data_IF_089225419720
#
_entry.id   IF_089225419720
#
_cell.length_a   1.000
_cell.length_b   1.000
_cell.length_c   1.000
_cell.angle_alpha   90.00
_cell.angle_beta   90.00
_cell.angle_gamma   90.00
#
_symmetry.space_group_name_H-M   'P 1'
#
loop_
_entity.id
_entity.type
_entity.pdbx_description
1 polymer ?
#
# COMPACT_ATOMS: atom_id res chain seq x y z
N UNK A 1 -18.14 4.22 11.06
CA UNK A 1 -16.81 4.85 10.76
C UNK A 1 -16.94 5.16 9.21
N UNK A 2 -16.68 3.63 8.32
CA UNK A 2 -16.62 3.34 7.37
C UNK A 2 -17.48 3.60 6.75
N UNK A 3 -18.67 3.10 6.97
CA UNK A 3 -19.96 2.93 6.01
C UNK A 3 -20.28 4.43 5.99
N UNK A 4 -20.28 5.75 6.16
CA UNK A 4 -20.68 6.91 6.49
C UNK A 4 -19.71 7.70 5.68
N UNK A 5 -18.70 6.88 5.18
CA UNK A 5 -17.76 7.98 3.99
C UNK A 5 -18.68 7.93 2.68
N UNK A 6 -19.04 8.89 2.37
CA UNK A 6 -19.33 9.13 0.85
C UNK A 6 -18.39 9.18 -0.05
N UNK A 7 -18.48 7.78 -0.55
CA UNK A 7 -17.19 7.33 -1.77
C UNK A 7 -18.41 6.56 -3.16
N UNK A 8 -17.36 6.48 -4.12
CA UNK A 8 -18.22 5.12 -5.06
C UNK A 8 -17.28 4.04 -4.48
N UNK A 9 -16.55 4.29 -4.18
CA UNK A 9 -15.02 3.06 -4.18
C UNK A 9 -14.80 3.15 -2.68
N UNK A 10 -14.93 2.39 -1.78
CA UNK A 10 -14.11 1.86 -0.45
C UNK A 10 -13.20 1.10 -0.46
N UNK A 11 -11.81 1.00 -0.74
CA UNK A 11 -10.91 0.00 -0.67
C UNK A 11 -10.10 -0.26 0.63
N UNK A 12 -9.70 -1.02 0.79
CA UNK A 12 -8.95 -1.45 2.61
C UNK A 12 -8.22 -2.80 1.99
N UNK A 13 -7.12 -2.09 2.55
CA UNK A 13 -5.96 -3.75 2.71
C UNK A 13 -5.98 -3.81 4.27
N UNK A 14 -5.23 -5.43 4.72
CA UNK A 14 -4.90 -5.32 5.22
C UNK A 14 -3.55 -5.25 6.38
N UNK A 15 -3.28 -4.31 7.52
CA UNK A 15 -1.61 -4.37 7.59
C UNK A 15 -1.40 -5.04 8.95
N UNK A 16 -0.18 -4.59 9.42
CA UNK A 16 0.63 -6.01 10.33
C UNK A 16 -0.10 -5.96 11.63
N UNK A 17 -0.88 -5.01 11.93
CA UNK A 17 -1.55 -5.41 13.25
C UNK A 17 -2.93 -6.24 12.90
N UNK A 18 -3.71 -6.33 12.06
CA UNK A 18 -4.86 -7.23 11.96
C UNK A 18 -4.40 -8.26 11.56
N UNK A 19 -3.76 -9.19 12.22
CA UNK A 19 -2.90 -10.42 12.53
C UNK A 19 -4.00 -11.55 11.94
N UNK A 20 -5.29 -11.68 12.85
CA UNK A 20 -6.46 -12.32 12.26
C UNK A 20 -6.73 -12.73 10.85
N UNK A 21 -6.37 -11.57 9.58
CA UNK A 21 -6.52 -11.45 8.50
C UNK A 21 -5.43 -12.50 7.66
N UNK A 22 -4.27 -12.45 8.48
CA UNK A 22 -3.25 -12.93 8.19
C UNK A 22 -3.33 -14.89 8.19
N UNK A 23 -3.63 -15.34 6.87
CA UNK A 23 -3.46 -16.88 7.20
C UNK A 23 -2.29 -18.25 7.83
N UNK A 24 -1.33 -17.50 7.36
CA UNK A 24 -0.19 -18.21 8.73
C UNK A 24 -0.43 -17.87 10.09
N UNK A 25 -0.84 -18.63 11.13
CA UNK A 25 -0.81 -18.80 12.27
C UNK A 25 0.48 -17.95 13.25
N UNK A 26 0.46 -16.52 13.21
CA UNK A 26 0.94 -15.83 13.96
C UNK A 26 1.02 -15.88 15.83
N UNK A 27 -0.41 -16.17 16.41
CA UNK A 27 -0.14 -16.32 17.47
C UNK A 27 0.53 -17.56 18.44
N UNK A 28 1.30 -17.48 19.71
CA UNK A 28 1.97 -18.28 20.47
C UNK A 28 0.62 -19.05 21.35
N UNK A 29 0.82 -20.30 21.06
CA UNK A 29 -0.23 -21.16 21.83
C UNK A 29 -1.28 -20.99 21.34
N UNK A 30 -1.71 -20.62 20.45
CA UNK A 30 -2.70 -21.14 19.52
C UNK A 30 -2.69 -22.24 18.21
N UNK A 31 -3.40 -23.19 18.70
CA UNK A 31 -3.30 -24.45 17.47
C UNK A 31 -3.81 -23.71 15.99
N UNK A 32 -3.23 -24.45 15.24
CA UNK A 32 -3.73 -24.17 13.35
C UNK A 32 -5.21 -24.33 13.34
N UNK A 33 -5.73 -24.99 14.24
CA UNK A 33 -7.41 -25.30 14.00
C UNK A 33 -8.05 -24.27 14.53
N UNK A 34 -7.57 -24.06 15.57
CA UNK A 34 -8.55 -22.84 16.23
C UNK A 34 -8.04 -21.41 15.27
N UNK A 35 -6.53 -20.98 15.11
CA UNK A 35 -6.51 -19.85 14.32
C UNK A 35 -7.31 -19.78 12.91
N UNK A 36 -7.41 -20.90 11.97
CA UNK A 36 -8.00 -21.19 10.91
C UNK A 36 -9.42 -21.07 11.31
N UNK A 37 -10.34 -20.91 12.33
CA UNK A 37 -11.57 -20.24 12.65
C UNK A 37 -11.67 -19.13 13.01
N UNK A 38 -10.65 -18.47 13.74
CA UNK A 38 -10.58 -17.04 14.29
C UNK A 38 -10.46 -16.00 12.47
N UNK A 39 -9.37 -16.75 11.89
CA UNK A 39 -9.13 -16.27 10.16
C UNK A 39 -10.07 -16.18 9.48
N UNK A 40 -10.93 -17.42 9.57
CA UNK A 40 -12.33 -17.39 8.81
C UNK A 40 -13.14 -16.39 8.88
N UNK A 41 -13.45 -16.18 10.29
CA UNK A 41 -14.17 -15.19 10.83
C UNK A 41 -13.85 -14.14 11.31
N UNK A 42 -12.50 -13.30 10.99
CA UNK A 42 -12.38 -11.88 10.56
C UNK A 42 -12.54 -11.45 9.22
N UNK A 43 -11.82 -12.42 8.15
CA UNK A 43 -11.81 -12.49 6.65
C UNK A 43 -13.92 -12.34 6.73
N UNK A 44 -14.86 -13.22 7.03
CA UNK A 44 -15.83 -12.95 6.91
C UNK A 44 -16.50 -11.27 7.45
N UNK A 45 -16.52 -10.90 8.23
CA UNK A 45 -16.11 -9.63 8.64
C UNK A 45 -15.61 -8.54 7.63
N UNK A 46 -14.72 -8.81 6.93
CA UNK A 46 -14.15 -8.15 5.58
C UNK A 46 -14.81 -7.99 4.09
N UNK A 47 -15.14 -9.09 3.91
CA UNK A 47 -15.50 -9.79 2.70
C UNK A 47 -17.06 -10.13 2.68
N UNK A 48 -17.48 -10.32 3.70
CA UNK A 48 -19.47 -10.83 4.10
C UNK A 48 -20.06 -9.32 3.96
N UNK A 49 -21.30 -9.92 4.66
CA UNK A 49 -22.61 -8.63 4.13
C UNK A 49 -22.37 -7.62 4.90
N UNK A 50 -21.91 -7.63 6.11
CA UNK A 50 -21.16 -6.48 6.58
C UNK A 50 -20.15 -5.30 6.05
N UNK A 51 -19.47 -5.29 5.53
CA UNK A 51 -18.59 -4.76 4.52
C UNK A 51 -19.22 -4.90 3.56
N UNK A 52 -19.95 -5.71 2.99
CA UNK A 52 -20.91 -5.11 1.52
C UNK A 52 -22.26 -3.83 1.72
N UNK A 53 -22.60 -4.30 2.50
CA UNK A 53 -23.54 -3.48 2.83
C UNK A 53 -23.06 -2.07 3.16
N UNK A 54 -22.27 -1.54 3.77
CA UNK A 54 -21.36 -0.76 3.74
C UNK A 54 -20.89 0.10 2.83
N UNK A 55 -20.50 -0.72 1.69
CA UNK A 55 -19.64 -0.55 0.23
C UNK A 55 -18.60 -0.42 0.49
N UNK A 56 -17.80 -1.26 1.32
CA UNK A 56 -16.39 -1.97 1.49
C UNK A 56 -15.96 -3.25 0.82
N UNK A 57 -14.50 -2.83 0.18
CA UNK A 57 -14.36 -4.02 -0.66
C UNK A 57 -12.82 -4.16 0.32
N UNK A 58 -12.60 -5.62 0.61
CA UNK A 58 -11.34 -5.66 1.18
C UNK A 58 -10.35 -6.37 -0.39
N UNK A 59 -9.16 -5.73 -0.21
CA UNK A 59 -8.25 -6.26 -1.14
C UNK A 59 -7.35 -7.85 -0.83
N UNK A 60 -6.76 -8.43 -1.31
CA UNK A 60 -6.27 -9.33 -1.28
C UNK A 60 -5.03 -9.06 -1.79
N UNK A 61 -3.10 -9.53 -1.55
CA UNK A 61 -2.45 -9.13 -2.13
C UNK A 61 -2.32 -8.89 -3.80
N UNK A 62 -2.30 -8.26 -4.76
CA UNK A 62 -2.17 -8.41 -6.35
C UNK A 62 -2.97 -7.09 -6.60
N UNK A 63 -2.99 -7.36 -8.14
CA UNK A 63 -3.33 -6.21 -9.14
C UNK A 63 -4.96 -6.37 -9.33
N UNK A 64 -5.60 -5.09 -8.58
CA UNK A 64 -6.95 -5.56 -9.15
C UNK A 64 -7.11 -4.21 -10.48
N UNK A 65 -8.72 -4.21 -10.65
CA UNK A 65 -8.88 -3.58 -11.85
C UNK A 65 -10.84 -2.88 -11.44
N UNK A 66 -10.60 -1.74 -11.75
CA UNK A 66 -11.57 -1.30 -11.16
C UNK A 66 -12.15 0.09 -12.49
N UNK A 67 -13.94 0.46 -12.75
CA UNK A 67 -13.96 1.41 -13.48
C UNK A 67 -15.45 1.89 -12.77
N UNK A 68 -15.19 3.41 -12.46
CA UNK A 68 -15.76 4.07 -11.81
C UNK A 68 -17.32 4.20 -12.94
N UNK A 69 -18.32 4.64 -12.30
CA UNK A 69 -19.50 5.65 -12.91
C UNK A 69 -19.40 6.51 -14.19
N UNK A 70 -18.46 7.17 -13.94
CA UNK A 70 -17.91 7.97 -14.96
C UNK A 70 -16.79 7.37 -16.05
N UNK A 71 -16.61 6.42 -16.31
CA UNK A 71 -16.07 5.66 -17.73
C UNK A 71 -14.43 5.55 -17.11
N UNK A 72 -13.90 6.31 -16.08
CA UNK A 72 -12.41 6.37 -15.75
C UNK A 72 -11.91 4.78 -15.28
N UNK A 73 -11.42 3.96 -15.89
CA UNK A 73 -10.63 3.23 -15.25
C UNK A 73 -9.12 2.87 -14.78
N UNK A 74 -8.81 2.33 -14.27
CA UNK A 74 -7.67 1.96 -13.62
C UNK A 74 -7.24 0.92 -12.84
N UNK A 75 -6.09 0.89 -12.53
CA UNK A 75 -5.48 -0.79 -12.14
C UNK A 75 -4.50 -0.22 -10.47
N UNK A 76 -5.32 -1.02 -9.18
CA UNK A 76 -4.51 -1.11 -7.99
C UNK A 76 -3.77 -2.49 -7.87
N UNK A 77 -2.40 -2.47 -7.58
CA UNK A 77 -1.55 -2.57 -6.55
C UNK A 77 -1.99 -2.85 -5.12
N UNK A 78 -2.39 -3.71 -4.62
CA UNK A 78 -2.54 -4.13 -3.23
C UNK A 78 -1.75 -5.22 -2.40
N UNK A 79 -0.67 -4.57 -1.68
CA UNK A 79 -0.20 -5.51 -0.46
C UNK A 79 -0.47 -5.22 1.05
N UNK A 80 -0.50 -5.77 1.41
CA UNK A 80 -0.54 -6.08 3.39
C UNK A 80 1.32 -5.98 3.88
N UNK A 81 1.85 -6.46 2.95
CA UNK A 81 3.25 -7.09 3.60
C UNK A 81 4.17 -5.95 3.97
N UNK A 82 4.50 -6.09 5.20
CA UNK A 82 5.42 -5.41 5.78
C UNK A 82 6.86 -6.26 6.29
N UNK A 83 8.28 -5.22 5.85
CA UNK A 83 9.73 -5.68 6.31
C UNK A 83 9.53 -6.23 7.68
N UNK A 84 10.05 -6.97 8.56
CA UNK A 84 10.31 -7.15 9.71
C UNK A 84 10.48 -8.93 10.60
N UNK A 85 10.74 -8.86 11.75
CA UNK A 85 10.68 -9.95 12.40
C UNK A 85 10.47 -10.26 13.78
N UNK A 86 8.91 -9.80 13.58
CA UNK A 86 8.32 -9.69 15.10
C UNK A 86 6.80 -10.19 15.23
N UNK A 87 6.82 -11.60 14.84
CA UNK A 87 5.15 -12.38 14.79
C UNK A 87 4.29 -11.31 14.77
N UNK A 88 4.16 -10.48 13.76
CA UNK A 88 2.74 -9.77 13.08
C UNK A 88 2.22 -10.51 12.38
N UNK A 89 1.33 -9.80 11.73
CA UNK A 89 0.82 -9.79 10.40
C UNK A 89 1.74 -9.32 9.23
N UNK A 90 1.53 -10.20 8.15
CA UNK A 90 1.92 -9.81 6.54
C UNK A 90 3.34 -9.74 7.05
N UNK A 91 4.18 -10.59 7.82
CA UNK A 91 5.55 -9.58 7.75
C UNK A 91 6.42 -10.82 6.64
N UNK A 92 7.50 -10.31 6.28
CA UNK A 92 8.58 -11.24 5.48
C UNK A 92 9.89 -10.62 6.00
N UNK A 93 11.16 -11.25 5.72
CA UNK A 93 12.39 -10.77 6.51
C UNK A 93 13.04 -10.22 5.26
N UNK A 94 14.07 -9.07 6.22
CA UNK A 94 14.89 -8.45 5.45
C UNK A 94 15.92 -8.62 4.25
N UNK A 95 16.05 -10.31 4.09
CA UNK A 95 16.71 -10.41 2.83
C UNK A 95 15.85 -10.69 1.99
N UNK A 96 14.28 -10.73 2.35
CA UNK A 96 13.41 -10.94 1.21
C UNK A 96 12.66 -10.00 0.24
N UNK A 97 12.59 -10.17 -0.78
CA UNK A 97 12.09 -9.48 -1.89
C UNK A 97 10.55 -9.88 -2.26
N UNK A 98 9.50 -9.00 -1.17
CA UNK A 98 7.97 -9.90 -2.08
C UNK A 98 7.42 -8.88 -3.43
N UNK A 99 8.22 -7.71 -3.68
CA UNK A 99 7.60 -6.96 -4.59
C UNK A 99 8.23 -6.96 -5.93
N UNK A 100 9.62 -7.69 -6.14
CA UNK A 100 9.91 -7.30 -7.41
C UNK A 100 10.17 -9.09 -7.88
N UNK A 101 9.72 -9.41 -8.64
CA UNK A 101 10.39 -11.04 -9.63
C UNK A 101 11.91 -11.20 -9.30
N UNK A 102 12.06 -12.23 -9.66
CA UNK A 102 13.87 -13.07 -9.68
C UNK A 102 14.58 -12.44 -10.57
N UNK A 103 13.91 -11.54 -11.80
CA UNK A 103 14.73 -10.77 -12.87
C UNK A 103 14.99 -8.99 -12.33
N UNK A 104 14.64 -8.72 -11.32
CA UNK A 104 14.35 -7.34 -11.20
C UNK A 104 14.97 -7.04 -9.34
N UNK A 105 15.18 -8.50 -8.53
CA UNK A 105 15.69 -8.18 -7.41
C UNK A 105 17.11 -7.78 -7.22
N UNK A 106 17.48 -7.12 -5.78
CA UNK A 106 19.00 -6.68 -5.79
C UNK A 106 19.45 -7.97 -5.30
N UNK A 107 21.08 -7.73 -6.35
CA UNK A 107 21.91 -9.66 -6.20
C UNK A 107 22.25 -9.75 -4.37
N UNK A 108 21.72 -8.77 -3.40
CA UNK A 108 21.68 -9.44 -2.22
C UNK A 108 20.40 -9.86 -1.78
N UNK A 109 19.34 -9.91 -2.57
CA UNK A 109 17.93 -10.47 -1.93
C UNK A 109 17.48 -11.43 -2.69
N UNK A 110 16.82 -12.21 -1.88
CA UNK A 110 15.87 -13.52 -2.90
C UNK A 110 14.34 -13.18 -2.81
N UNK A 111 13.84 -13.20 -4.11
CA UNK A 111 12.65 -12.62 -4.45
C UNK A 111 11.94 -13.98 -4.09
N UNK A 112 10.73 -13.54 -2.84
CA UNK A 112 9.88 -14.70 -2.66
C UNK A 112 8.48 -13.74 -2.92
N UNK A 113 8.51 -12.95 -4.36
CA UNK A 113 7.31 -12.53 -5.06
C UNK A 113 6.11 -13.04 -5.19
N UNK A 114 4.91 -13.72 -4.29
CA UNK A 114 3.86 -14.37 -5.77
C UNK A 114 2.97 -13.24 -6.53
N UNK A 115 2.85 -12.49 -6.06
CA UNK A 115 2.54 -11.21 -6.75
C UNK A 115 3.65 -10.05 -6.66
N UNK A 116 4.24 -10.14 -7.90
CA UNK A 116 5.12 -8.73 -7.85
C UNK A 116 4.79 -7.78 -8.68
N UNK A 117 5.47 -6.34 -8.02
CA UNK A 117 4.40 -5.27 -9.14
C UNK A 117 5.11 -4.97 -10.31
N UNK A 118 3.91 -5.33 -11.19
CA UNK A 118 4.23 -5.29 -12.95
C UNK A 118 3.98 -4.31 -13.35
N UNK A 119 4.37 -3.65 -14.37
CA UNK A 119 4.36 -2.68 -15.84
C UNK A 119 2.81 -2.33 -15.43
N UNK A 120 2.54 -0.94 -15.53
CA UNK A 120 0.74 -0.75 -16.10
C UNK A 120 0.33 -0.52 -14.97
N UNK A 121 0.42 -0.14 -13.72
CA UNK A 121 -0.21 -0.29 -12.17
C UNK A 121 -0.55 1.34 -12.51
N UNK A 122 -1.41 1.86 -12.48
CA UNK A 122 -1.97 3.32 -11.93
C UNK A 122 -1.36 3.50 -10.29
N UNK A 123 -2.15 2.87 -9.08
CA UNK A 123 -2.06 3.22 -8.11
C UNK A 123 -1.62 1.73 -7.15
N UNK A 124 -0.65 2.34 -6.35
CA UNK A 124 -0.05 1.30 -5.28
C UNK A 124 -0.54 1.51 -3.88
N UNK A 125 -1.03 0.42 -3.46
CA UNK A 125 -1.70 0.74 -2.10
C UNK A 125 -0.71 -0.45 -1.25
N UNK A 126 0.15 -0.14 -0.43
CA UNK A 126 0.96 -0.99 0.62
C UNK A 126 0.73 -0.52 2.04
N UNK A 127 0.73 -1.76 3.06
CA UNK A 127 0.86 -1.12 4.11
C UNK A 127 1.65 -0.12 4.92
N UNK A 128 2.98 -1.15 4.59
CA UNK A 128 3.95 -0.02 4.57
C UNK A 128 4.79 0.83 3.69
N UNK A 129 5.41 2.17 3.71
CA UNK A 129 6.13 2.96 3.33
C UNK A 129 7.24 2.65 2.44
N UNK A 130 7.64 3.28 0.93
CA UNK A 130 8.82 2.67 0.48
C UNK A 130 9.52 3.53 1.20
N UNK A 131 11.20 3.20 1.42
CA UNK A 131 12.51 3.56 1.93
C UNK A 131 12.44 5.25 1.81
N UNK A 132 12.83 5.89 2.70
CA UNK A 132 13.23 7.10 2.84
C UNK A 132 11.94 8.17 1.94
N UNK A 133 10.92 7.69 1.88
CA UNK A 133 9.82 8.74 1.68
C UNK A 133 8.81 8.23 2.93
N UNK A 134 8.64 9.42 3.89
CA UNK A 134 7.58 9.17 5.04
C UNK A 134 7.73 8.17 5.75
N UNK A 135 8.95 8.05 6.15
CA UNK A 135 9.53 6.41 6.57
C UNK A 135 9.91 6.69 7.67
N UNK A 136 10.41 8.03 8.57
CA UNK A 136 11.37 8.16 9.41
C UNK A 136 11.26 8.20 11.09
N UNK A 137 11.49 7.37 11.61
CA UNK A 137 10.88 7.01 13.28
C UNK A 137 12.36 7.58 13.75
N UNK A 138 12.08 8.27 14.70
CA UNK A 138 13.55 8.66 15.57
C UNK A 138 14.55 8.99 14.88
N UNK A 139 14.53 9.73 13.83
CA UNK A 139 15.77 9.61 12.89
C UNK A 139 16.30 8.54 12.11
N UNK A 140 15.31 7.40 12.20
CA UNK A 140 15.54 5.90 11.15
C UNK A 140 14.82 5.70 10.13
N UNK A 141 14.96 5.50 9.07
CA UNK A 141 14.12 4.84 7.73
C UNK A 141 13.93 3.70 7.99
N UNK A 142 12.41 3.66 8.44
CA UNK A 142 11.83 1.82 8.29
C UNK A 142 11.59 1.57 7.19
N UNK A 143 10.73 2.18 6.20
CA UNK A 143 10.31 1.80 5.03
C UNK A 143 11.07 0.94 4.29
N UNK A 144 10.58 0.05 3.43
CA UNK A 144 11.35 -1.00 2.20
C UNK A 144 12.22 -0.49 1.16
N UNK A 145 13.34 -0.72 1.01
CA UNK A 145 14.45 -0.32 -0.05
C UNK A 145 13.77 -1.10 -1.43
N UNK A 146 13.33 -2.55 -1.45
CA UNK A 146 12.59 -3.35 -2.16
C UNK A 146 10.79 -2.71 -3.43
N UNK A 147 10.33 -2.58 -1.83
CA UNK A 147 9.21 -1.38 -2.39
C UNK A 147 9.74 -0.13 -3.51
N UNK A 148 10.74 1.04 -2.99
CA UNK A 148 11.36 2.12 -3.16
C UNK A 148 11.42 1.38 -4.56
N UNK A 149 12.35 0.75 -5.41
CA UNK A 149 13.07 0.24 -6.09
C UNK A 149 11.67 -0.68 -6.96
N UNK A 150 10.61 -1.07 -6.73
CA UNK A 150 9.65 -1.62 -7.51
C UNK A 150 8.88 -0.36 -8.23
N UNK A 151 8.85 0.16 -6.89
CA UNK A 151 7.79 2.04 -6.98
C UNK A 151 8.66 2.47 -8.45
N UNK A 152 10.01 3.22 -7.95
CA UNK A 152 11.09 3.98 -9.11
C UNK A 152 11.12 3.06 -10.63
N UNK A 153 10.76 1.50 -11.03
CA UNK A 153 10.41 0.91 -12.23
C UNK A 153 9.00 1.04 -12.38
N UNK A 154 8.45 1.48 -11.38
CA UNK A 154 6.92 1.51 -12.08
C UNK A 154 6.29 2.71 -12.06
N UNK A 155 6.89 3.86 -11.47
CA UNK A 155 6.09 5.35 -11.98
C UNK A 155 4.87 5.17 -11.78
N UNK A 156 3.95 4.65 -10.57
CA UNK A 156 2.54 5.01 -10.47
C UNK A 156 2.19 6.54 -10.49
N UNK A 157 0.98 6.73 -11.15
CA UNK A 157 0.16 7.73 -11.15
C UNK A 157 0.08 8.17 -9.10
N UNK A 158 -0.06 6.97 -8.71
CA UNK A 158 0.09 7.65 -6.64
C UNK A 158 0.20 6.12 -6.05
N UNK A 159 1.07 6.30 -5.17
CA UNK A 159 1.37 5.49 -3.92
C UNK A 159 0.40 5.75 -2.67
N UNK A 160 -0.06 5.25 -2.20
CA UNK A 160 -0.90 5.72 -0.98
C UNK A 160 -0.25 4.28 0.04
N UNK A 161 -0.12 4.64 1.29
CA UNK A 161 0.70 3.64 2.44
C UNK A 161 0.40 4.08 3.91
N UNK A 162 0.67 3.27 4.67
CA UNK A 162 0.64 3.98 6.66
C UNK A 162 1.92 3.08 6.94
N UNK A 163 1.16 2.35 8.10
CA UNK A 163 2.44 1.71 8.59
C UNK A 163 3.16 2.76 9.91
N UNK A 164 3.68 3.60 9.37
CA UNK A 164 4.40 5.14 10.33
C UNK A 164 3.57 6.02 10.27
N UNK A 165 3.72 5.91 11.60
CA UNK A 165 2.20 6.88 11.82
C UNK A 165 2.82 8.59 11.91
N UNK A 166 4.22 8.78 12.29
CA UNK A 166 5.17 10.02 12.51
C UNK A 166 5.12 10.71 10.64
N UNK A 167 5.20 9.33 9.78
CA UNK A 167 4.85 9.66 8.55
C UNK A 167 4.31 10.31 7.76
N UNK A 168 3.10 10.70 8.48
CA UNK A 168 1.82 11.12 7.75
C UNK A 168 2.09 12.46 6.92
N UNK A 169 1.63 12.49 6.00
CA UNK A 169 1.95 13.51 4.52
C UNK A 169 1.70 13.08 3.54
N UNK A 170 2.07 13.88 2.34
CA UNK A 170 1.63 13.39 0.51
C UNK A 170 3.28 14.39 -0.04
N UNK A 171 3.91 13.69 -0.94
CA UNK A 171 4.77 14.33 -1.59
C UNK A 171 4.23 14.05 -3.30
N UNK A 172 4.90 15.36 -3.96
CA UNK A 172 4.23 15.42 -5.58
C UNK A 172 5.87 14.92 -6.18
N UNK A 173 5.41 14.16 -6.92
CA UNK A 173 6.77 13.41 -7.53
C UNK A 173 6.65 13.84 -8.88
N UNK A 174 7.56 14.28 -9.74
CA UNK A 174 7.63 14.32 -11.37
C UNK A 174 8.73 13.05 -11.72
N UNK A 175 8.29 12.48 -12.97
CA UNK A 175 9.36 11.73 -13.45
C UNK A 175 9.92 12.12 -15.34
N UNK A 176 11.20 12.38 -15.27
CA UNK A 176 11.78 12.56 -16.53
C UNK A 176 11.42 11.51 -17.42
N UNK A 177 11.78 11.55 -18.89
CA UNK A 177 11.48 10.68 -19.95
C UNK A 177 12.53 9.69 -19.76
N UNK A 178 13.23 9.54 -18.75
CA UNK A 178 14.23 8.48 -18.45
C UNK A 178 13.88 7.81 -17.42
N UNK A 179 12.79 8.70 -16.88
CA UNK A 179 12.33 8.65 -15.12
C UNK A 179 13.03 8.23 -14.44
N UNK A 180 14.49 9.06 -13.91
CA UNK A 180 14.77 9.43 -12.75
C UNK A 180 13.98 10.14 -12.49
N UNK A 181 13.59 11.07 -11.57
CA UNK A 181 12.85 11.90 -10.40
C UNK A 181 13.81 13.42 -10.83
N UNK A 182 12.53 14.32 -11.71
CA UNK A 182 12.65 15.98 -12.13
C UNK A 182 13.50 16.36 -11.33
N UNK A 183 13.15 16.37 -9.88
CA UNK A 183 13.58 17.15 -8.54
C UNK A 183 13.99 16.14 -7.22
N UNK A 184 14.95 15.62 -6.96
CA UNK A 184 15.25 14.45 -6.05
C UNK A 184 14.98 15.36 -4.61
N UNK A 185 14.71 16.79 -4.55
CA UNK A 185 14.42 17.44 -3.69
C UNK A 185 13.20 18.01 -3.35
N UNK A 186 12.10 18.00 -4.38
CA UNK A 186 10.91 18.02 -4.74
C UNK A 186 9.80 16.48 -3.85
N UNK A 187 10.94 15.67 -3.14
CA UNK A 187 10.79 13.97 -2.46
C UNK A 187 10.71 14.63 -1.33
N UNK A 188 11.01 16.02 -0.87
CA UNK A 188 10.84 16.51 0.89
C UNK A 188 9.55 16.39 0.86
N UNK A 189 8.84 15.89 2.27
CA UNK A 189 7.74 15.80 2.35
C UNK A 189 7.05 17.16 2.27
N UNK A 190 5.89 17.11 1.73
CA UNK A 190 5.04 18.31 1.88
C UNK A 190 4.37 18.50 3.26
N UNK A 191 5.32 19.28 4.09
CA UNK A 191 4.25 19.93 5.12
C UNK A 191 3.43 20.36 4.83
N UNK A 192 1.94 19.69 4.76
CA UNK A 192 0.94 20.29 4.88
C UNK A 192 0.15 20.55 6.13
N UNK A 193 0.05 21.47 6.48
CA UNK A 193 -0.69 21.89 7.94
C UNK A 193 -2.26 22.04 7.75
N UNK A 194 -2.48 20.34 7.21
CA UNK A 194 -3.95 19.97 6.76
C UNK A 194 -3.59 18.84 7.90
N UNK A 195 -4.82 19.17 9.16
CA UNK A 195 -5.54 18.35 9.76
C UNK A 195 -6.06 17.28 9.32
N UNK A 196 -4.88 15.94 9.99
CA UNK A 196 -5.27 14.56 9.09
C UNK A 196 -6.07 14.31 10.33
N UNK A 197 -6.80 14.45 11.09
CA UNK A 197 -7.80 13.86 12.15
C UNK A 197 -9.08 13.90 11.80
N UNK A 198 -9.96 12.90 12.50
CA UNK A 198 -11.29 12.41 11.69
C UNK A 198 -11.83 13.46 12.90
N UNK A 199 -12.98 14.20 12.33
CA UNK A 199 -14.03 14.37 10.82
C UNK A 199 -13.19 14.80 9.75
N UNK A 200 -12.32 15.69 10.54
CA UNK A 200 -11.96 16.54 9.09
C UNK A 200 -11.12 16.02 8.08
N UNK A 201 -11.52 16.15 6.56
CA UNK A 201 -11.40 15.81 5.68
C UNK A 201 -9.98 16.54 4.74
N UNK A 202 -8.96 15.67 4.77
CA UNK A 202 -8.20 16.55 3.90
C UNK A 202 -8.39 16.92 1.86
N UNK A 203 -8.81 18.24 2.31
CA UNK A 203 -9.17 18.44 1.06
C UNK A 203 -7.95 19.23 0.19
N UNK A 204 -7.67 18.32 -0.74
CA UNK A 204 -6.24 18.22 -1.42
C UNK A 204 -7.20 18.45 -3.28
N UNK A 205 -6.65 19.79 -3.45
CA UNK A 205 -7.00 20.12 -5.07
C UNK A 205 -6.49 19.04 -5.96
N UNK A 206 -7.58 18.16 -6.37
CA UNK A 206 -7.00 17.24 -7.65
C UNK A 206 -7.32 17.83 -8.52
N UNK A 207 -5.49 18.56 -8.84
CA UNK A 207 -5.74 19.00 -10.44
C UNK A 207 -5.67 18.06 -11.14
N UNK A 208 -6.59 17.49 -12.44
CA UNK A 208 -6.67 16.58 -13.00
C UNK A 208 -5.65 16.59 -13.98
N UNK A 209 -4.26 15.97 -13.87
CA UNK A 209 -3.77 16.04 -14.53
C UNK A 209 -3.97 15.74 -16.43
N UNK A 210 -3.80 16.76 -16.74
CA UNK A 210 -3.59 16.75 -18.57
C UNK A 210 -2.47 15.96 -18.86
N UNK A 211 -2.95 15.14 -19.78
CA UNK A 211 -1.40 14.26 -20.68
C UNK A 211 -1.23 15.17 -20.85
N UNK A 212 0.33 15.52 -21.14
CA UNK A 212 1.18 16.51 -21.94
C UNK A 212 1.50 15.77 -23.01
N UNK A 213 0.74 16.03 -23.88
CA UNK A 213 0.55 15.51 -25.44
C UNK A 213 1.53 16.44 -26.27
N UNK A 214 2.95 15.99 -25.96
CA UNK A 214 3.65 16.86 -26.58
C UNK A 214 3.95 16.29 -28.22
N UNK A 215 3.43 17.12 -29.21
CA UNK A 215 3.47 17.20 -30.77
C UNK A 215 4.73 17.44 -30.94
#
# INVERSE_FOLDING_TARGET
MMGTIEAELKLVIAGNHDISLDQQNRVQDMSNDEYSQYHRCAFEIMTGRLAKDAGVTYLEEGTHEFTLQNGAHFTIYASPYTCGSGHWGFQYLAHEDRFNDATQVASSKTSIAMNPIRAGVDIVMTHGPPHTILDQVDGQNLGCPNLLRAIGRMRPLMHCFGHIHEGYGANIFTWNADGSVKDPASATPMETEQNNDYPDTNEWPIRRGGENSYG
#
